data_IF_713318772610
#
_entry.id   IF_713318772610
#
_cell.length_a   1.000
_cell.length_b   1.000
_cell.length_c   1.000
_cell.angle_alpha   90.00
_cell.angle_beta   90.00
_cell.angle_gamma   90.00
#
_symmetry.space_group_name_H-M   'P 1'
#
loop_
_entity.id
_entity.type
_entity.pdbx_description
1 polymer ?
#
# COMPACT_ATOMS: atom_id res chain seq x y z
N UNK A 1 -44.13 3.32 2.64
CA UNK A 1 -42.81 3.89 2.66
C UNK A 1 -42.50 5.23 3.90
N UNK A 2 -42.45 5.27 4.83
CA UNK A 2 -42.55 6.77 5.74
C UNK A 2 -40.99 7.13 5.55
N UNK A 3 -41.07 8.52 4.94
CA UNK A 3 -39.96 9.10 5.03
C UNK A 3 -39.92 10.48 6.09
N UNK A 4 -38.73 9.63 6.56
CA UNK A 4 -38.10 10.45 8.74
C UNK A 4 -36.92 11.59 7.79
N UNK A 5 -37.35 12.80 8.45
CA UNK A 5 -36.55 13.94 7.78
C UNK A 5 -35.25 14.19 9.01
N UNK A 6 -33.94 13.69 8.48
CA UNK A 6 -32.90 14.30 8.95
C UNK A 6 -32.67 15.02 7.96
N UNK A 7 -31.23 16.06 8.90
CA UNK A 7 -30.70 17.14 8.02
C UNK A 7 -30.40 17.31 6.90
N UNK A 8 -30.26 18.29 5.75
CA UNK A 8 -29.71 17.95 4.42
C UNK A 8 -28.84 17.19 4.30
N UNK A 9 -27.83 16.47 4.92
CA UNK A 9 -26.94 15.74 3.64
C UNK A 9 -27.40 13.59 3.81
N UNK A 10 -28.40 13.21 4.97
CA UNK A 10 -28.71 11.70 4.55
C UNK A 10 -30.42 11.50 4.64
N UNK A 11 -30.46 10.52 3.98
CA UNK A 11 -32.01 10.46 4.08
C UNK A 11 -32.24 8.73 4.26
N UNK A 12 -32.98 8.75 5.59
CA UNK A 12 -32.64 7.28 6.16
C UNK A 12 -34.27 6.43 5.35
N UNK A 13 -34.40 5.57 5.09
CA UNK A 13 -35.47 4.79 4.48
C UNK A 13 -35.51 3.40 5.79
N UNK A 14 -37.02 2.78 5.56
CA UNK A 14 -36.80 2.00 6.80
C UNK A 14 -37.82 0.56 5.74
N UNK A 15 -37.86 -0.45 6.10
CA UNK A 15 -38.27 -1.91 5.27
C UNK A 15 -38.49 -2.76 6.68
N UNK A 16 -39.16 -2.84 7.58
CA UNK A 16 -39.22 -3.70 8.31
C UNK A 16 -38.59 -3.41 9.36
N UNK A 17 -37.59 -4.33 9.90
CA UNK A 17 -36.22 -3.91 10.75
C UNK A 17 -35.15 -4.13 9.68
N UNK A 18 -35.16 -3.38 8.94
CA UNK A 18 -34.26 -3.37 7.70
C UNK A 18 -33.97 -1.50 7.56
N UNK A 19 -32.92 -1.39 7.99
CA UNK A 19 -32.66 0.72 7.89
C UNK A 19 -31.36 0.59 6.64
N UNK A 20 -31.76 1.88 6.08
CA UNK A 20 -30.50 2.12 5.15
C UNK A 20 -30.35 3.77 5.21
N UNK A 21 -29.23 4.17 5.32
CA UNK A 21 -28.96 5.35 5.41
C UNK A 21 -28.26 6.09 3.97
N UNK A 22 -29.03 6.97 3.23
CA UNK A 22 -28.64 7.34 1.39
C UNK A 22 -27.83 8.87 2.48
N UNK A 23 -26.28 8.67 1.84
CA UNK A 23 -25.48 10.11 2.50
C UNK A 23 -24.93 10.47 1.12
N UNK A 24 -24.06 11.67 1.40
CA UNK A 24 -23.58 12.22 -0.10
C UNK A 24 -24.51 12.60 -1.43
N UNK A 25 -25.58 13.22 -1.07
CA UNK A 25 -26.81 13.15 -2.05
C UNK A 25 -27.14 12.14 -2.59
N UNK A 26 -26.90 11.03 -2.41
CA UNK A 26 -27.54 10.09 -3.24
C UNK A 26 -26.35 8.81 -3.94
N UNK A 27 -25.07 9.43 -3.50
CA UNK A 27 -23.90 8.41 -4.62
C UNK A 27 -23.78 7.85 -3.39
N UNK A 28 -24.02 7.70 -1.94
CA UNK A 28 -23.26 6.29 -0.95
C UNK A 28 -24.61 6.15 0.09
N UNK A 29 -24.74 4.91 0.14
CA UNK A 29 -25.41 4.25 1.28
C UNK A 29 -24.84 3.92 2.28
N UNK A 30 -24.83 3.09 4.05
CA UNK A 30 -24.74 1.92 4.52
C UNK A 30 -26.15 2.05 5.69
N UNK A 31 -26.21 0.74 5.94
CA UNK A 31 -26.56 -0.15 7.06
C UNK A 31 -26.20 0.10 8.64
N UNK A 32 -26.60 1.11 8.94
CA UNK A 32 -26.25 1.47 10.68
C UNK A 32 -26.23 0.38 11.73
N UNK A 33 -26.97 -1.19 11.12
CA UNK A 33 -27.16 -2.45 11.79
C UNK A 33 -26.09 -3.47 11.75
N UNK A 34 -25.25 -3.09 10.61
CA UNK A 34 -24.01 -3.92 9.93
C UNK A 34 -22.95 -3.15 9.06
N UNK A 35 -22.04 -3.53 8.92
CA UNK A 35 -20.94 -3.14 8.11
C UNK A 35 -20.91 -2.89 6.92
N UNK A 36 -22.81 -3.14 6.10
CA UNK A 36 -22.78 -2.94 4.99
C UNK A 36 -23.00 -1.54 4.27
N UNK A 37 -22.11 -0.97 3.12
CA UNK A 37 -22.42 0.00 2.55
C UNK A 37 -22.14 0.09 1.17
N UNK A 38 -21.87 1.21 0.51
CA UNK A 38 -21.73 1.14 -1.18
C UNK A 38 -22.17 2.37 -1.80
N UNK A 39 -22.10 1.82 -3.23
CA UNK A 39 -22.89 2.77 -3.99
C UNK A 39 -24.26 2.08 -4.44
N UNK A 40 -24.92 2.58 -5.44
CA UNK A 40 -26.03 2.28 -5.79
C UNK A 40 -26.15 0.78 -6.79
N UNK A 41 -24.96 0.21 -6.88
CA UNK A 41 -24.91 -0.93 -7.68
C UNK A 41 -24.94 -1.98 -6.60
N UNK A 42 -23.82 -1.63 -5.15
CA UNK A 42 -23.84 -2.48 -4.09
C UNK A 42 -24.89 -2.78 -3.36
N UNK A 43 -25.65 -1.70 -2.99
CA UNK A 43 -27.55 -1.54 -2.96
C UNK A 43 -28.43 -2.67 -3.80
N UNK A 44 -28.06 -2.22 -5.01
CA UNK A 44 -29.25 -3.42 -5.72
C UNK A 44 -28.43 -4.93 -5.74
N UNK A 45 -27.47 -5.42 -5.49
CA UNK A 45 -26.93 -6.25 -5.22
C UNK A 45 -27.36 -6.59 -3.76
N UNK A 46 -27.45 -5.90 -2.64
CA UNK A 46 -27.60 -6.04 -1.56
C UNK A 46 -29.38 -6.20 -1.32
N UNK A 47 -30.03 -5.71 -2.10
CA UNK A 47 -31.46 -5.81 -1.95
C UNK A 47 -32.09 -6.38 -2.59
N UNK A 48 -31.86 -6.95 -3.63
CA UNK A 48 -32.39 -7.65 -4.77
C UNK A 48 -31.61 -9.07 -4.97
N UNK A 49 -30.49 -9.73 -4.45
CA UNK A 49 -29.52 -10.59 -4.25
C UNK A 49 -28.83 -10.73 -5.93
N UNK A 50 -28.71 -9.72 -6.37
CA UNK A 50 -28.43 -10.34 -7.65
C UNK A 50 -26.27 -10.12 -7.62
N UNK A 51 -26.08 -10.39 -8.81
CA UNK A 51 -24.40 -10.50 -9.33
C UNK A 51 -24.09 -8.76 -9.43
N UNK A 52 -22.93 -8.32 -9.59
CA UNK A 52 -22.93 -6.87 -10.00
C UNK A 52 -23.42 -7.00 -11.26
N UNK A 53 -22.72 -7.57 -12.17
CA UNK A 53 -23.40 -7.48 -13.73
C UNK A 53 -24.82 -7.09 -13.74
N UNK A 54 -25.69 -8.08 -12.83
CA UNK A 54 -26.90 -8.30 -13.31
C UNK A 54 -27.81 -6.80 -12.22
N UNK A 55 -27.19 -6.26 -11.18
CA UNK A 55 -27.35 -4.77 -10.54
C UNK A 55 -26.99 -3.68 -11.54
N UNK A 56 -25.68 -3.73 -12.30
CA UNK A 56 -25.74 -3.03 -13.20
C UNK A 56 -26.90 -3.04 -14.61
N UNK A 57 -27.64 -4.10 -14.97
CA UNK A 57 -28.79 -3.27 -15.62
C UNK A 57 -30.20 -3.40 -15.36
N UNK A 58 -29.92 -3.58 -14.35
CA UNK A 58 -31.16 -3.93 -12.81
C UNK A 58 -31.00 -1.95 -12.63
N UNK A 59 -30.05 -1.67 -12.07
CA UNK A 59 -30.04 -0.42 -11.94
C UNK A 59 -30.20 0.91 -13.41
N UNK A 60 -29.71 0.22 -14.64
CA UNK A 60 -29.75 0.71 -15.89
C UNK A 60 -31.53 0.94 -16.05
N UNK A 61 -32.00 -0.16 -15.75
CA UNK A 61 -33.53 -0.22 -16.12
C UNK A 61 -34.36 0.67 -15.34
N UNK A 62 -34.19 0.83 -14.33
CA UNK A 62 -34.80 2.24 -13.12
C UNK A 62 -33.99 3.49 -13.65
N UNK A 63 -33.21 3.27 -14.26
CA UNK A 63 -32.94 5.09 -14.36
C UNK A 63 -33.20 5.22 -16.15
N UNK A 64 -34.38 4.39 -16.63
CA UNK A 64 -34.36 4.56 -18.15
C UNK A 64 -33.36 4.29 -19.19
N UNK A 65 -31.82 4.09 -18.94
CA UNK A 65 -30.86 3.82 -19.81
C UNK A 65 -31.08 2.14 -20.34
N UNK A 66 -31.69 2.08 -21.40
CA UNK A 66 -31.69 0.63 -22.32
C UNK A 66 -30.07 0.41 -22.38
N UNK A 67 -29.74 -0.52 -21.56
CA UNK A 67 -28.29 -0.85 -22.36
C UNK A 67 -28.11 -1.30 -23.33
N UNK A 68 -27.93 -0.96 -24.46
CA UNK A 68 -27.61 -1.29 -25.33
C UNK A 68 -25.99 -1.50 -24.60
N UNK A 69 -25.65 -3.23 -24.98
CA UNK A 69 -24.41 -3.70 -24.48
C UNK A 69 -23.39 -2.53 -24.98
N UNK A 70 -23.25 -1.74 -23.62
CA UNK A 70 -21.98 -0.83 -23.70
C UNK A 70 -20.49 -1.52 -23.78
N UNK A 71 -20.10 -2.37 -24.54
CA UNK A 71 -19.09 -3.04 -24.85
C UNK A 71 -18.66 -1.73 -24.26
N UNK A 72 -17.75 -1.82 -22.94
CA UNK A 72 -16.77 -0.72 -21.99
C UNK A 72 -15.66 -0.89 -22.46
N UNK A 73 -15.57 -0.27 -23.82
CA UNK A 73 -14.18 0.02 -24.22
C UNK A 73 -13.43 1.04 -23.18
N UNK A 74 -12.83 -0.02 -22.01
CA UNK A 74 -12.46 0.91 -21.09
C UNK A 74 -11.13 2.19 -22.19
N UNK A 75 -11.85 3.53 -21.48
CA UNK A 75 -10.95 4.28 -22.59
C UNK A 75 -9.68 3.89 -23.07
N UNK A 76 -9.30 3.69 -24.43
CA UNK A 76 -8.06 3.46 -24.35
C UNK A 76 -7.14 4.35 -23.57
N UNK A 77 -5.87 3.71 -22.83
CA UNK A 77 -5.35 4.57 -21.94
C UNK A 77 -4.82 4.96 -22.48
N UNK A 78 -5.09 6.64 -22.85
CA UNK A 78 -4.40 6.87 -23.53
C UNK A 78 -2.42 7.68 -23.70
N UNK A 79 -2.23 6.50 -22.73
CA UNK A 79 -0.29 6.44 -22.31
C UNK A 79 -0.39 5.05 -23.24
N UNK A 80 0.59 5.28 -24.01
CA UNK A 80 1.58 3.92 -24.97
C UNK A 80 2.54 3.63 -23.75
N UNK A 81 2.57 2.17 -23.47
CA UNK A 81 3.97 1.64 -23.10
C UNK A 81 5.10 2.49 -22.54
N UNK A 82 5.37 3.01 -24.16
CA UNK A 82 6.35 4.18 -24.15
C UNK A 82 6.46 5.12 -23.19
N UNK A 83 5.18 5.55 -23.01
CA UNK A 83 4.97 7.05 -21.96
C UNK A 83 5.57 6.77 -20.40
N UNK A 84 5.17 5.02 -19.87
CA UNK A 84 5.63 5.05 -18.64
C UNK A 84 6.69 5.24 -18.41
N UNK A 85 8.14 4.60 -19.48
CA UNK A 85 9.47 4.91 -19.31
C UNK A 85 10.12 6.31 -19.14
N UNK A 86 9.36 7.07 -20.18
CA UNK A 86 9.56 8.41 -20.36
C UNK A 86 8.99 9.26 -19.29
N UNK A 87 8.11 8.96 -18.81
CA UNK A 87 7.60 9.58 -17.44
C UNK A 87 8.45 9.69 -16.17
N UNK A 88 8.81 8.07 -15.85
CA UNK A 88 9.45 8.00 -14.91
C UNK A 88 10.99 8.39 -15.33
N UNK A 89 11.83 8.25 -16.12
CA UNK A 89 13.10 9.00 -16.51
C UNK A 89 12.76 10.66 -16.09
N UNK A 90 11.84 10.82 -17.19
CA UNK A 90 11.60 12.68 -16.76
C UNK A 90 11.72 12.74 -14.96
N UNK A 91 11.52 11.97 -14.17
CA UNK A 91 11.38 12.04 -12.49
C UNK A 91 12.69 12.46 -11.97
N UNK A 92 13.18 13.17 -10.93
CA UNK A 92 14.65 13.63 -10.87
C UNK A 92 14.45 12.40 -9.38
N UNK A 93 15.81 12.53 -8.84
CA UNK A 93 16.24 11.95 -7.69
C UNK A 93 15.58 12.14 -6.47
N UNK A 94 14.93 11.45 -5.73
CA UNK A 94 14.43 12.22 -4.07
C UNK A 94 16.11 13.04 -3.54
N UNK A 95 16.14 14.22 -3.33
CA UNK A 95 16.91 14.91 -2.81
C UNK A 95 16.78 15.08 -1.36
N UNK A 96 18.14 15.27 -0.76
CA UNK A 96 18.18 16.03 0.79
C UNK A 96 17.08 16.86 1.04
N UNK A 97 15.92 16.95 1.59
CA UNK A 97 14.96 17.96 2.15
C UNK A 97 14.08 18.10 1.09
N UNK A 98 13.81 16.92 -0.29
CA UNK A 98 12.90 17.42 -1.02
C UNK A 98 11.44 17.02 -0.42
N UNK A 99 10.06 16.77 -1.21
CA UNK A 99 8.89 16.14 -0.41
C UNK A 99 8.96 14.82 -0.55
N UNK A 100 9.63 14.08 -1.63
CA UNK A 100 9.89 12.67 -1.06
C UNK A 100 10.67 12.09 -0.08
N UNK A 101 11.79 12.97 -0.27
CA UNK A 101 12.85 12.25 1.29
C UNK A 101 12.44 12.51 2.48
N UNK A 102 11.07 13.85 2.44
CA UNK A 102 10.92 14.12 3.45
C UNK A 102 9.68 13.66 4.43
N UNK A 103 8.77 12.81 3.46
CA UNK A 103 7.92 12.12 3.57
C UNK A 103 8.32 10.69 3.91
N UNK A 104 9.48 10.27 3.37
CA UNK A 104 10.04 8.80 3.26
C UNK A 104 11.05 8.75 4.92
N UNK A 105 11.66 9.50 5.23
CA UNK A 105 12.19 9.93 6.35
C UNK A 105 11.60 10.24 7.58
N UNK A 106 10.83 11.01 7.28
CA UNK A 106 10.02 11.78 8.78
C UNK A 106 8.47 11.20 8.84
N UNK A 107 7.75 10.87 7.59
CA UNK A 107 6.41 10.13 8.18
C UNK A 107 6.62 9.11 7.96
N UNK A 108 7.51 8.36 7.39
CA UNK A 108 7.59 7.01 7.33
C UNK A 108 8.75 6.30 8.12
N UNK A 109 9.28 7.09 8.85
CA UNK A 109 10.72 6.68 9.72
C UNK A 109 11.71 5.85 8.74
N UNK A 110 11.54 5.61 7.27
CA UNK A 110 12.86 5.03 6.46
C UNK A 110 14.19 5.86 6.91
N UNK A 111 15.07 4.53 7.14
CA UNK A 111 16.46 5.08 7.33
C UNK A 111 16.87 5.90 6.32
N UNK A 112 17.68 6.61 6.08
CA UNK A 112 18.75 7.72 5.13
C UNK A 112 19.73 6.31 4.19
N UNK A 113 20.19 5.43 4.87
CA UNK A 113 20.79 4.17 5.04
C UNK A 113 20.19 3.55 3.59
N UNK A 114 18.56 3.02 3.62
CA UNK A 114 17.71 2.76 3.23
C UNK A 114 16.93 3.48 1.67
N UNK A 115 16.87 4.79 1.98
CA UNK A 115 16.69 5.71 1.30
C UNK A 115 17.34 5.86 0.03
N UNK A 116 18.92 5.84 0.33
CA UNK A 116 20.23 6.10 -0.24
C UNK A 116 20.39 4.64 -1.39
N UNK A 117 20.13 3.61 -0.65
CA UNK A 117 20.37 2.51 -1.28
C UNK A 117 19.33 2.57 -2.77
N UNK A 118 18.33 2.07 -2.01
CA UNK A 118 16.76 2.31 -3.01
C UNK A 118 16.89 3.52 -4.44
N UNK A 119 17.52 5.06 -4.22
CA UNK A 119 18.37 5.74 -4.68
C UNK A 119 19.21 5.31 -5.81
N UNK A 120 20.41 4.48 -5.14
CA UNK A 120 21.33 4.32 -5.73
C UNK A 120 20.62 2.66 -6.95
N UNK A 121 19.95 1.94 -6.41
CA UNK A 121 19.15 1.06 -7.40
C UNK A 121 18.41 2.00 -8.72
N UNK A 122 17.98 3.01 -8.32
CA UNK A 122 16.79 4.16 -9.23
C UNK A 122 15.67 3.34 -9.61
N UNK A 123 15.37 2.72 -8.15
CA UNK A 123 14.12 2.23 -7.98
C UNK A 123 13.25 3.90 -6.86
N UNK A 124 13.13 4.56 -6.94
CA UNK A 124 12.47 5.44 -6.13
C UNK A 124 12.50 6.94 -6.64
N UNK A 125 11.97 7.48 -7.36
CA UNK A 125 11.83 9.27 -7.98
C UNK A 125 11.09 9.66 -6.81
N UNK A 126 11.08 11.18 -7.27
CA UNK A 126 10.11 12.16 -6.35
C UNK A 126 9.29 12.48 -7.88
N UNK A 127 7.96 12.07 -7.61
CA UNK A 127 6.72 12.61 -8.60
C UNK A 127 6.29 13.84 -8.17
N UNK A 128 5.26 14.82 -8.72
CA UNK A 128 4.66 15.48 -8.44
C UNK A 128 4.20 15.59 -7.11
N UNK A 129 4.14 17.33 -6.70
CA UNK A 129 4.23 17.86 -5.28
C UNK A 129 5.04 17.06 -4.10
N UNK A 130 6.31 16.48 -4.53
CA UNK A 130 7.17 15.72 -3.87
C UNK A 130 6.34 14.42 -3.00
N UNK A 131 5.52 13.56 -3.76
CA UNK A 131 4.99 12.57 -3.93
C UNK A 131 6.33 11.21 -4.10
N UNK A 132 6.59 10.12 -2.97
CA UNK A 132 7.51 9.12 -3.39
C UNK A 132 6.63 7.97 -5.02
N UNK A 133 7.45 8.63 -5.40
CA UNK A 133 7.39 7.16 -6.81
C UNK A 133 8.24 5.51 -6.86
N UNK A 134 7.61 4.41 -6.42
CA UNK A 134 8.36 3.46 -6.27
C UNK A 134 8.20 2.40 -7.56
N UNK A 135 9.21 2.28 -8.38
CA UNK A 135 9.12 1.10 -9.39
C UNK A 135 9.22 -0.13 -9.31
N UNK A 136 7.92 -0.66 -10.25
CA UNK A 136 7.86 -1.84 -10.39
C UNK A 136 8.30 -2.24 -11.61
N UNK A 137 9.33 -3.32 -11.76
CA UNK A 137 9.75 -3.59 -12.75
C UNK A 137 9.48 -5.04 -13.59
N UNK A 138 10.10 -5.16 -14.37
CA UNK A 138 9.75 -6.33 -15.66
C UNK A 138 10.62 -7.22 -15.02
N UNK A 139 10.95 -8.75 -15.61
CA UNK A 139 11.89 -9.54 -15.54
C UNK A 139 13.25 -9.39 -16.21
N UNK A 140 13.29 -8.46 -17.07
CA UNK A 140 14.52 -7.36 -17.62
C UNK A 140 14.45 -6.31 -16.92
N UNK A 141 13.93 -5.78 -15.73
CA UNK A 141 14.44 -4.86 -15.13
C UNK A 141 14.13 -3.65 -15.88
N UNK A 142 13.25 -3.49 -16.46
CA UNK A 142 12.64 -2.38 -17.08
C UNK A 142 11.80 -1.80 -16.42
N UNK A 143 11.53 -0.45 -16.12
CA UNK A 143 10.07 -0.17 -15.53
C UNK A 143 8.73 0.00 -16.37
N UNK A 144 8.00 -0.61 -15.71
CA UNK A 144 6.65 -0.51 -16.14
C UNK A 144 5.25 -0.11 -15.47
N UNK A 145 5.80 0.21 -14.16
CA UNK A 145 4.55 1.28 -13.50
C UNK A 145 5.78 1.77 -12.48
N UNK A 146 4.88 2.89 -11.63
CA UNK A 146 5.39 2.53 -10.19
C UNK A 146 4.04 2.90 -8.95
N UNK A 147 4.52 2.35 -7.78
CA UNK A 147 3.33 2.89 -6.70
C UNK A 147 3.73 4.29 -6.65
N UNK A 148 2.75 5.44 -5.98
CA UNK A 148 3.03 6.62 -5.95
C UNK A 148 2.28 6.57 -4.38
N UNK A 149 3.34 7.62 -3.43
CA UNK A 149 2.82 7.50 -2.22
C UNK A 149 3.29 8.90 -1.55
N UNK A 150 2.28 9.70 -0.98
CA UNK A 150 2.40 11.23 -0.83
C UNK A 150 1.71 11.03 0.87
N UNK A 151 2.01 12.23 1.72
CA UNK A 151 1.12 12.63 3.20
C UNK A 151 -0.59 11.96 3.06
N UNK A 152 -0.81 12.66 2.19
CA UNK A 152 -2.63 12.89 1.84
C UNK A 152 -2.86 11.48 0.32
N UNK A 153 -2.19 11.32 -0.26
CA UNK A 153 -1.87 10.48 -1.38
C UNK A 153 -1.86 9.03 -1.73
N UNK A 154 -2.43 7.89 -2.19
CA UNK A 154 -1.64 7.14 -2.54
C UNK A 154 -2.61 6.35 -3.98
N UNK A 155 -1.60 5.73 -4.86
CA UNK A 155 -1.85 5.56 -6.16
C UNK A 155 -0.85 4.69 -6.66
N UNK A 156 -1.29 4.47 -8.02
CA UNK A 156 -0.74 3.84 -9.11
C UNK A 156 -0.21 4.29 -10.64
N UNK A 157 0.80 4.74 -11.09
CA UNK A 157 0.95 5.17 -12.37
C UNK A 157 0.03 4.71 -13.24
N UNK A 158 -0.78 5.36 -13.95
CA UNK A 158 -1.94 5.41 -14.97
C UNK A 158 -1.35 4.58 -16.36
N UNK A 159 -1.71 3.87 -16.80
CA UNK A 159 -1.28 2.77 -17.56
C UNK A 159 -0.18 1.86 -17.65
N UNK A 160 0.31 2.21 -16.49
CA UNK A 160 1.57 1.05 -16.10
C UNK A 160 0.90 -0.15 -15.30
N UNK A 161 1.76 -1.08 -15.85
CA UNK A 161 1.74 -2.31 -15.04
C UNK A 161 2.00 -2.89 -13.57
N UNK A 162 1.03 -3.15 -12.76
CA UNK A 162 1.67 -4.10 -10.90
C UNK A 162 2.02 -5.31 -11.67
N UNK A 163 3.68 -5.20 -11.36
CA UNK A 163 4.90 -6.35 -11.10
C UNK A 163 5.09 -6.20 -10.20
N UNK A 164 6.52 -5.86 -9.91
CA UNK A 164 7.26 -6.35 -8.45
C UNK A 164 8.26 -4.93 -8.63
N UNK A 165 7.78 -4.24 -7.34
CA UNK A 165 8.98 -3.39 -6.28
C UNK A 165 10.16 -4.03 -6.26
N UNK A 166 11.32 -4.21 -6.20
CA UNK A 166 12.61 -5.06 -5.72
C UNK A 166 13.18 -4.16 -5.04
N UNK A 167 14.46 -4.36 -3.91
CA UNK A 167 14.83 -3.29 -3.00
C UNK A 167 15.92 -4.82 -2.62
N UNK A 168 17.41 -4.76 -2.93
CA UNK A 168 18.42 -5.37 -2.39
C UNK A 168 18.87 -5.74 -3.58
N UNK A 169 20.09 -7.22 -3.46
CA UNK A 169 20.53 -7.70 -4.40
C UNK A 169 19.98 -8.83 -5.59
N UNK A 170 20.09 -8.29 -6.96
CA UNK A 170 19.31 -8.79 -7.88
C UNK A 170 19.32 -10.36 -8.30
N UNK A 171 20.56 -10.97 -7.38
CA UNK A 171 20.48 -12.61 -7.17
C UNK A 171 20.45 -13.41 -6.15
N UNK A 172 19.83 -12.60 -4.93
CA UNK A 172 19.40 -13.00 -3.62
C UNK A 172 18.49 -14.03 -3.58
N UNK A 173 18.65 -14.78 -2.55
CA UNK A 173 17.31 -15.93 -2.43
C UNK A 173 16.57 -15.72 -1.75
N UNK A 174 16.81 -15.60 -0.73
CA UNK A 174 16.06 -15.34 0.51
C UNK A 174 14.76 -14.40 -0.02
N UNK A 175 14.02 -14.08 -0.58
CA UNK A 175 12.56 -12.95 -1.15
C UNK A 175 11.43 -12.78 -0.27
N UNK A 176 11.72 -11.59 0.36
CA UNK A 176 10.73 -10.94 1.38
C UNK A 176 9.34 -10.77 0.28
N UNK A 177 8.57 -10.70 0.17
CA UNK A 177 7.10 -10.30 -0.10
C UNK A 177 6.16 -9.53 0.78
N UNK A 178 6.03 -8.29 0.70
CA UNK A 178 4.88 -7.38 1.19
C UNK A 178 4.63 -6.61 0.01
N UNK A 179 3.24 -6.12 0.74
CA UNK A 179 1.45 -5.58 -0.15
C UNK A 179 2.59 -4.27 -0.69
N UNK A 180 3.30 -3.07 -0.17
CA UNK A 180 3.48 -2.19 -0.24
C UNK A 180 5.17 -1.51 -0.77
N UNK A 181 5.93 -0.67 -1.64
CA UNK A 181 7.24 -0.43 -1.43
C UNK A 181 7.27 0.14 -0.05
N UNK A 182 6.76 1.16 0.54
CA UNK A 182 6.96 1.36 1.84
C UNK A 182 7.08 0.29 3.05
N UNK A 183 6.46 -0.49 3.48
CA UNK A 183 6.64 -1.89 3.89
C UNK A 183 8.38 -2.82 3.23
N UNK A 184 8.08 -3.18 2.01
CA UNK A 184 9.35 -3.13 1.63
C UNK A 184 10.88 -2.81 2.48
N UNK A 185 10.54 -1.48 2.22
CA UNK A 185 11.73 -0.50 2.31
C UNK A 185 11.53 -0.39 4.14
N UNK A 186 10.79 -0.68 4.94
CA UNK A 186 10.47 -0.49 6.42
C UNK A 186 11.35 -1.93 6.55
N UNK A 187 10.75 -2.79 6.01
CA UNK A 187 11.43 -4.62 6.71
C UNK A 187 13.13 -4.56 6.19
N UNK A 188 13.58 -4.08 4.96
CA UNK A 188 14.76 -3.77 4.92
C UNK A 188 15.65 -2.73 5.73
N UNK A 189 14.82 -1.95 6.37
CA UNK A 189 15.53 -1.34 7.46
C UNK A 189 15.32 -1.78 8.75
N UNK A 190 13.83 -3.10 9.11
CA UNK A 190 14.18 -3.55 10.42
C UNK A 190 15.19 -4.54 10.49
N UNK A 191 15.62 -4.87 9.56
CA UNK A 191 16.52 -6.02 8.83
C UNK A 191 18.00 -5.79 8.97
N UNK A 192 18.17 -4.45 8.78
CA UNK A 192 19.33 -3.74 8.13
C UNK A 192 20.05 -4.35 6.96
N UNK A 193 19.10 -4.19 6.19
CA UNK A 193 19.62 -4.58 4.91
C UNK A 193 20.13 -5.93 4.52
N UNK A 194 19.80 -6.89 5.67
CA UNK A 194 20.50 -8.37 5.49
C UNK A 194 20.75 -8.99 3.94
N UNK A 195 22.00 -9.58 4.21
CA UNK A 195 22.35 -9.88 3.11
C UNK A 195 21.86 -11.13 2.34
N UNK A 196 21.87 -10.98 1.07
CA UNK A 196 21.30 -12.49 0.74
C UNK A 196 19.32 -12.17 0.12
N UNK A 197 19.47 -11.14 0.73
CA UNK A 197 18.02 -10.62 1.11
C UNK A 197 17.36 -9.81 -0.32
N UNK A 198 16.17 -10.08 -1.24
CA UNK A 198 15.32 -9.34 -2.07
C UNK A 198 14.15 -8.87 -1.13
N UNK A 199 14.03 -7.56 -1.14
CA UNK A 199 12.53 -7.00 -0.26
C UNK A 199 11.71 -6.66 -1.75
N UNK A 200 10.40 -7.40 -1.67
CA UNK A 200 9.55 -7.15 -2.98
C UNK A 200 8.10 -6.30 -2.61
N UNK A 201 7.46 -5.74 -3.19
CA UNK A 201 5.98 -5.46 -3.19
C UNK A 201 5.11 -5.71 -4.64
N UNK A 202 4.17 -6.16 -3.82
CA UNK A 202 3.13 -6.49 -5.15
C UNK A 202 2.28 -4.92 -5.47
N UNK A 203 2.41 -4.04 -4.50
CA UNK A 203 2.18 -2.80 -4.72
C UNK A 203 0.38 -2.94 -4.49
N UNK A 204 0.15 -3.80 -2.99
CA UNK A 204 -1.39 -3.96 -2.87
C UNK A 204 -2.21 -4.76 -4.22
N UNK A 205 -1.59 -5.41 -5.14
CA UNK A 205 -2.23 -5.99 -6.25
C UNK A 205 -1.59 -7.44 -6.73
N UNK A 206 -2.76 -8.10 -7.28
CA UNK A 206 -1.91 -9.76 -7.52
C UNK A 206 -2.64 -9.48 -9.52
N UNK A 207 -1.71 -9.86 -9.87
CA UNK A 207 -1.86 -9.76 -11.84
C UNK A 207 -1.26 -11.06 -12.04
N UNK A 208 -1.15 -11.55 -12.90
CA UNK A 208 -0.56 -12.67 -13.53
C UNK A 208 0.58 -12.67 -14.25
N UNK A 209 1.20 -11.20 -14.21
CA UNK A 209 2.67 -10.99 -14.68
C UNK A 209 3.23 -10.65 -13.23
N UNK A 210 2.71 -9.69 -11.74
CA UNK A 210 2.84 -10.20 -10.24
C UNK A 210 3.20 -11.94 -9.98
N UNK A 211 2.09 -12.88 -10.48
CA UNK A 211 2.64 -14.06 -10.30
C UNK A 211 3.99 -14.38 -11.09
N UNK A 212 3.72 -14.46 -12.58
CA UNK A 212 5.15 -15.12 -13.18
C UNK A 212 6.03 -14.39 -12.77
N UNK A 213 6.41 -13.36 -12.55
CA UNK A 213 7.56 -12.41 -11.62
C UNK A 213 7.94 -13.44 -10.72
N UNK A 214 7.17 -13.55 -9.54
CA UNK A 214 7.52 -14.32 -8.69
C UNK A 214 8.00 -15.64 -8.90
N UNK A 215 7.21 -16.53 -9.70
CA UNK A 215 7.34 -17.53 -9.67
C UNK A 215 9.09 -17.54 -11.11
N UNK A 216 9.00 -16.95 -11.50
CA UNK A 216 10.85 -16.35 -12.47
C UNK A 216 11.78 -15.95 -11.09
N UNK A 217 11.28 -15.69 -10.10
CA UNK A 217 12.52 -15.49 -9.07
C UNK A 217 12.68 -17.11 -8.03
N UNK A 218 11.32 -17.72 -8.10
CA UNK A 218 11.56 -18.78 -7.16
C UNK A 218 12.36 -20.07 -7.81
N UNK A 219 12.27 -19.66 -9.59
CA UNK A 219 13.00 -20.46 -10.26
C UNK A 219 14.55 -21.02 -9.88
N UNK A 220 15.22 -20.21 -8.62
CA UNK A 220 16.59 -20.50 -8.18
C UNK A 220 15.92 -21.40 -7.57
N UNK A 221 17.14 -22.42 -7.08
CA UNK A 221 17.45 -23.92 -6.88
C UNK A 221 17.44 -24.02 -5.10
N UNK A 222 17.86 -22.07 -4.60
CA UNK A 222 18.13 -22.28 -3.59
C UNK A 222 16.73 -20.98 -2.73
N UNK A 223 16.17 -20.98 -3.60
CA UNK A 223 15.22 -19.99 -3.40
C UNK A 223 14.16 -20.09 -1.84
N UNK A 224 14.05 -19.25 -1.53
CA UNK A 224 13.01 -19.35 -0.16
C UNK A 224 12.22 -17.74 0.25
N UNK A 225 10.89 -18.29 0.14
CA UNK A 225 10.30 -17.49 0.23
C UNK A 225 9.76 -16.92 1.53
N UNK A 226 9.49 -15.49 1.74
CA UNK A 226 9.32 -14.80 2.98
C UNK A 226 7.91 -14.32 3.15
N UNK A 227 7.01 -14.65 3.44
CA UNK A 227 5.48 -13.72 3.21
C UNK A 227 5.60 -13.06 4.23
N UNK A 228 5.88 -11.64 4.07
CA UNK A 228 5.87 -10.47 4.68
C UNK A 228 4.88 -9.06 4.66
N UNK A 229 3.47 -10.55 4.38
CA UNK A 229 2.79 -9.32 4.32
C UNK A 229 1.82 -8.72 5.72
N UNK A 230 0.91 -8.08 5.60
CA UNK A 230 0.24 -6.84 6.96
C UNK A 230 -0.61 -8.20 7.71
N UNK A 231 -0.27 -7.77 9.23
CA UNK A 231 -1.18 -8.74 9.80
C UNK A 231 -2.36 -8.40 10.65
N UNK A 232 -3.21 -8.49 9.19
CA UNK A 232 -4.10 -8.48 9.08
C UNK A 232 -5.33 -9.39 8.20
N UNK A 233 -6.40 -9.70 7.65
CA UNK A 233 -7.11 -10.66 7.06
C UNK A 233 -6.87 -10.89 5.54
N UNK A 234 -6.33 -9.19 4.98
CA UNK A 234 -5.97 -9.11 3.89
C UNK A 234 -4.18 -9.78 3.25
N UNK A 235 -3.94 -9.45 4.81
CA UNK A 235 -2.24 -10.13 4.34
C UNK A 235 -2.38 -11.37 4.54
N UNK A 236 -3.17 -12.03 5.49
CA UNK A 236 -3.43 -13.46 5.55
C UNK A 236 -3.45 -14.12 4.15
N UNK A 237 -4.49 -13.83 3.16
CA UNK A 237 -5.08 -13.82 2.59
C UNK A 237 -3.94 -13.89 1.09
N UNK A 238 -3.27 -12.68 1.25
CA UNK A 238 -2.03 -12.74 0.01
C UNK A 238 -0.77 -14.13 0.92
N UNK A 239 -0.49 -14.03 1.57
CA UNK A 239 0.22 -15.11 2.66
C UNK A 239 0.06 -16.71 1.90
N UNK A 240 -1.24 -16.56 2.25
CA UNK A 240 -1.74 -18.25 1.66
C UNK A 240 -1.44 -18.26 0.10
N UNK A 241 -1.73 -17.28 -0.55
CA UNK A 241 -1.58 -17.45 -2.18
C UNK A 241 -0.16 -17.50 -2.86
N UNK A 242 0.50 -16.81 -1.81
CA UNK A 242 2.62 -16.85 -1.83
C UNK A 242 2.77 -18.45 -1.64
N UNK A 243 1.72 -18.93 -0.36
CA UNK A 243 2.42 -20.03 0.05
C UNK A 243 1.85 -21.27 -0.97
N UNK A 244 0.72 -20.79 -1.93
CA UNK A 244 0.54 -22.07 -2.97
C UNK A 244 1.55 -21.70 -3.97
N UNK A 245 2.11 -20.47 -4.04
CA UNK A 245 3.05 -20.40 -5.00
C UNK A 245 4.21 -21.04 -4.82
N UNK A 246 4.75 -20.96 -3.39
CA UNK A 246 6.26 -21.67 -2.86
C UNK A 246 5.96 -23.04 -3.20
N UNK A 247 4.96 -23.61 -2.99
CA UNK A 247 4.60 -24.96 -2.91
C UNK A 247 4.71 -25.87 -4.41
N UNK A 248 3.75 -25.00 -5.16
CA UNK A 248 3.68 -25.16 -6.74
C UNK A 248 5.30 -25.93 -7.12
N UNK A 249 6.43 -25.02 -6.85
CA UNK A 249 7.50 -24.89 -7.47
C UNK A 249 8.49 -25.91 -6.21
N UNK A 250 7.60 -25.92 -5.10
CA UNK A 250 8.81 -27.01 -4.00
C UNK A 250 9.83 -26.28 -3.90
N UNK A 251 9.39 -25.13 -3.26
CA UNK A 251 10.38 -23.94 -2.55
C UNK A 251 10.41 -23.72 -0.97
N UNK A 252 10.63 -23.49 -0.02
CA UNK A 252 10.39 -23.13 1.34
C UNK A 252 9.76 -21.98 1.19
N UNK A 253 9.12 -21.87 2.36
CA UNK A 253 8.16 -20.89 2.30
C UNK A 253 7.81 -20.60 3.85
N UNK A 254 8.04 -19.34 4.73
CA UNK A 254 8.09 -18.73 5.75
C UNK A 254 7.27 -17.31 6.39
N UNK A 255 6.00 -17.78 6.74
CA UNK A 255 5.01 -16.81 7.29
C UNK A 255 6.04 -15.71 7.84
N UNK A 256 6.29 -14.81 8.14
CA UNK A 256 7.21 -13.70 8.73
C UNK A 256 6.30 -12.12 9.15
N UNK A 257 5.06 -12.30 10.37
CA UNK A 257 3.75 -11.81 10.08
C UNK A 257 4.68 -10.58 10.74
N UNK A 258 4.34 -8.89 10.57
CA UNK A 258 5.04 -8.06 11.75
C UNK A 258 3.78 -7.77 12.74
N UNK A 259 4.87 -7.26 13.94
CA UNK A 259 4.28 -7.35 15.40
C UNK A 259 3.77 -6.36 15.51
N UNK A 260 3.68 -5.27 14.35
CA UNK A 260 1.99 -4.47 14.25
C UNK A 260 1.15 -4.83 12.98
N UNK A 261 0.72 -3.18 12.46
CA UNK A 261 -0.45 -3.96 11.15
C UNK A 261 0.40 -3.87 10.26
N UNK A 262 1.33 -3.22 9.74
CA UNK A 262 2.43 -3.37 8.92
C UNK A 262 3.80 -2.94 9.24
N UNK A 263 4.51 -3.39 8.28
CA UNK A 263 6.12 -2.80 8.95
C UNK A 263 6.64 -1.55 8.85
N UNK A 264 5.54 -0.35 7.76
CA UNK A 264 6.15 0.38 8.09
C UNK A 264 5.47 1.04 9.82
N UNK A 265 4.74 0.74 10.47
CA UNK A 265 4.18 1.02 11.44
C UNK A 265 5.32 0.23 12.67
N UNK A 266 5.80 -0.76 12.35
CA UNK A 266 7.13 -1.23 13.53
C UNK A 266 8.03 -0.48 13.36
N UNK A 267 8.53 0.13 12.42
CA UNK A 267 9.32 0.93 11.78
C UNK A 267 9.38 1.94 12.51
N UNK A 268 8.39 2.11 12.71
CA UNK A 268 7.84 3.99 12.97
C UNK A 268 7.92 3.77 14.48
N UNK A 269 7.60 2.55 15.28
CA UNK A 269 7.54 2.48 16.55
C UNK A 269 9.06 2.14 17.48
N UNK A 270 9.84 1.52 16.61
CA UNK A 270 11.16 1.90 16.98
C UNK A 270 11.79 2.75 16.97
N UNK A 271 11.57 3.74 16.26
CA UNK A 271 12.31 5.51 15.91
C UNK A 271 11.54 6.13 17.08
N UNK A 272 10.57 5.92 17.85
CA UNK A 272 9.63 6.38 18.64
C UNK A 272 9.98 6.34 19.82
N UNK A 273 10.61 4.69 20.43
CA UNK A 273 11.27 4.24 21.17
C UNK A 273 12.54 4.75 21.62
N UNK A 274 13.65 4.48 20.60
CA UNK A 274 14.64 5.34 20.53
C UNK A 274 14.67 6.92 21.01
N UNK A 275 14.24 7.17 20.16
CA UNK A 275 13.46 8.72 20.89
C UNK A 275 13.55 9.02 22.46
N UNK A 276 12.59 8.10 22.87
CA UNK A 276 12.19 7.96 24.39
C UNK A 276 13.44 7.81 25.39
N UNK A 277 13.98 6.81 25.14
CA UNK A 277 15.15 6.60 25.68
C UNK A 277 16.36 7.49 25.22
N UNK A 278 16.22 8.29 24.40
CA UNK A 278 17.58 9.14 24.00
C UNK A 278 17.42 10.23 24.67
N UNK A 279 16.18 11.01 25.03
CA UNK A 279 15.57 12.02 26.10
C UNK A 279 15.35 11.85 27.33
N UNK A 280 15.34 10.64 28.15
CA UNK A 280 15.50 9.91 29.07
C UNK A 280 17.33 9.99 29.53
N UNK A 281 18.19 9.67 28.73
CA UNK A 281 19.62 9.04 28.76
C UNK A 281 19.97 10.70 28.84
N UNK A 282 19.31 11.65 28.37
CA UNK A 282 19.46 13.08 28.48
C UNK A 282 19.75 13.39 29.64
N UNK A 283 18.34 13.87 29.87
CA UNK A 283 17.58 13.84 31.45
C UNK A 283 18.61 13.53 32.51
N UNK A 284 18.99 12.37 32.56
CA UNK A 284 19.49 11.50 33.42
C UNK A 284 21.35 12.21 33.32
N UNK A 285 21.95 12.31 32.71
CA UNK A 285 23.03 13.04 32.83
C UNK A 285 23.11 14.89 32.44
N UNK A 286 21.95 15.67 32.82
CA UNK A 286 21.82 16.80 33.20
C UNK A 286 22.73 16.82 34.45
N UNK A 287 23.50 17.56 34.84
CA UNK A 287 24.06 17.66 36.43
C UNK A 287 23.25 18.95 36.92
N UNK A 288 22.63 18.26 37.59
CA UNK A 288 21.83 19.37 38.94
C UNK A 288 22.61 20.78 39.44
N UNK A 289 22.05 21.47 38.95
CA UNK A 289 22.95 23.03 39.27
C UNK A 289 22.33 22.85 40.92
N UNK A 290 23.51 22.14 41.80
CA UNK A 290 23.49 22.46 43.08
C UNK A 290 23.59 24.06 43.78
N UNK A 291 22.82 24.19 44.46
CA UNK A 291 22.66 25.52 44.88
C UNK A 291 23.97 26.05 45.57
N UNK A 292 24.50 27.33 45.26
CA UNK A 292 25.83 27.86 45.69
C UNK A 292 24.80 28.03 47.10
N UNK A 293 24.59 27.75 48.35
CA UNK A 293 24.88 28.73 49.86
C UNK A 293 25.84 29.40 50.09
N UNK A 294 25.63 30.97 49.64
CA UNK A 294 25.91 32.17 50.43
C UNK A 294 25.97 31.74 51.74
N UNK A 295 27.74 31.86 52.52
CA UNK A 295 28.00 32.10 53.85
C UNK A 295 27.79 33.32 54.25
N UNK A 296 27.38 33.65 55.70
CA UNK A 296 27.37 35.05 55.87
C UNK A 296 28.42 35.28 56.96
N UNK A 297 29.42 36.39 56.65
CA UNK A 297 30.53 36.81 57.37
C UNK A 297 30.68 37.77 57.30
#
# INVERSE_FOLDING_TARGET
MIRATTPRRAVKFRRGAEIIIVTHEGSGWFDPLSDDKGDVFALACLLEQLGFSEAVDRVGELVGCNAAPILWKKPPSKVEPADILSRWQGRRLPATGSGAWRYLCWSRAVPISILRSAIAQGIVREGPFGSMWAAHTDSAGRVVGWEERGPDWRGFSTGGSKVLFRLGAPDAVRLCVTEAAIDAMSLAAVEDLRDGSLYLSTGGGWSPRTEAALLALLAHPDAELVCATDANEQGDAFARRLHALAVQVDRPCLRLRPPADDWNEVLQGRKRGEMKTGEEGRRAASPSTASREAAPG
#
